data_IF_092266149271
#
_entry.id   IF_092266149271
#
_cell.length_a   1.000
_cell.length_b   1.000
_cell.length_c   1.000
_cell.angle_alpha   90.00
_cell.angle_beta   90.00
_cell.angle_gamma   90.00
#
_symmetry.space_group_name_H-M   'P 1'
#
loop_
_entity.id
_entity.type
_entity.pdbx_description
1 polymer ?
#
# COMPACT_ATOMS: atom_id res chain seq x y z
N UNK A 1 -9.58 10.64 0.30
CA UNK A 1 -8.45 11.18 -0.89
C UNK A 1 -8.69 10.17 -1.83
N UNK A 2 -8.14 10.49 -3.05
CA UNK A 2 -8.38 9.69 -4.11
C UNK A 2 -6.39 9.48 -3.95
N UNK A 3 -6.20 8.64 -4.91
CA UNK A 3 -4.64 8.41 -5.84
C UNK A 3 -3.36 9.54 -5.54
N UNK A 4 -3.83 10.37 -5.96
CA UNK A 4 -2.89 11.42 -6.33
C UNK A 4 -2.90 12.23 -4.64
N UNK A 5 -3.83 12.81 -3.63
CA UNK A 5 -3.20 13.07 -2.41
C UNK A 5 -2.00 11.77 -2.03
N UNK A 6 -2.50 10.50 -1.98
CA UNK A 6 -1.88 9.25 -1.85
C UNK A 6 -0.14 9.49 -2.01
N UNK A 7 0.00 9.59 -3.46
CA UNK A 7 1.27 10.35 -3.72
C UNK A 7 1.80 11.48 -3.24
N UNK A 8 1.28 12.20 -3.23
CA UNK A 8 1.61 13.92 -2.75
C UNK A 8 1.97 13.66 -1.06
N UNK A 9 0.88 12.93 -0.14
CA UNK A 9 1.44 12.59 0.79
C UNK A 9 2.71 11.64 0.86
N UNK A 10 3.34 10.90 0.47
CA UNK A 10 3.98 9.60 0.66
C UNK A 10 5.26 10.36 0.24
N UNK A 11 5.47 11.54 -0.85
CA UNK A 11 6.58 12.11 -1.13
C UNK A 11 6.86 13.51 -0.32
N UNK A 12 6.43 13.52 0.84
CA UNK A 12 6.33 14.38 1.86
C UNK A 12 7.25 13.25 2.85
N UNK A 13 7.18 11.83 2.47
CA UNK A 13 7.99 11.03 3.60
C UNK A 13 7.69 10.76 5.39
N UNK A 14 7.94 10.26 5.91
CA UNK A 14 7.34 10.13 7.07
C UNK A 14 6.78 9.13 7.25
N UNK A 15 6.46 8.15 6.56
CA UNK A 15 5.58 7.43 6.69
C UNK A 15 6.43 5.11 7.33
N UNK A 16 5.95 4.97 7.74
CA UNK A 16 6.57 3.50 8.12
C UNK A 16 6.19 2.59 7.24
N UNK A 17 4.72 2.61 6.92
CA UNK A 17 3.96 1.80 6.15
C UNK A 17 2.42 2.57 5.51
N UNK A 18 2.37 2.39 4.29
CA UNK A 18 1.34 2.82 3.57
C UNK A 18 -0.03 1.61 3.40
N UNK A 19 -1.25 1.72 3.90
CA UNK A 19 -2.50 1.03 3.71
C UNK A 19 -2.80 1.89 2.35
N UNK A 20 -3.10 1.13 1.12
CA UNK A 20 -3.73 1.76 0.15
C UNK A 20 -4.91 0.66 -0.82
N UNK A 21 -5.87 2.02 -0.28
CA UNK A 21 -7.20 1.12 -1.00
C UNK A 21 -6.97 0.74 -3.30
N UNK A 22 -7.22 -0.60 -3.38
CA UNK A 22 -7.20 -0.44 -4.49
C UNK A 22 -8.29 0.28 -5.77
N UNK A 23 -9.00 0.71 -4.98
CA UNK A 23 -10.66 1.19 -5.20
C UNK A 23 -10.61 2.31 -5.28
N UNK A 24 -10.03 3.47 -6.11
CA UNK A 24 -10.24 4.86 -5.97
C UNK A 24 -10.40 5.38 -7.50
N UNK A 25 -11.54 6.13 -7.55
CA UNK A 25 -11.72 7.66 -8.46
C UNK A 25 -10.47 7.80 -9.10
N UNK A 26 -10.52 8.09 -10.32
CA UNK A 26 -9.22 9.00 -11.42
C UNK A 26 -7.93 8.07 -11.47
N UNK A 27 -7.14 7.91 -10.34
CA UNK A 27 -5.71 7.54 -9.51
C UNK A 27 -6.03 6.22 -9.05
N UNK A 28 -6.45 5.31 -9.31
CA UNK A 28 -6.12 3.79 -8.25
C UNK A 28 -5.29 3.94 -7.70
N UNK A 29 -5.40 2.78 -6.59
CA UNK A 29 -4.52 2.21 -5.80
C UNK A 29 -3.55 1.58 -6.42
N UNK A 30 -3.22 0.66 -8.08
CA UNK A 30 -2.50 0.42 -8.30
C UNK A 30 -1.35 1.70 -8.87
N UNK A 31 -1.83 2.54 -9.74
CA UNK A 31 -1.28 3.67 -10.32
C UNK A 31 -0.48 4.34 -9.58
N UNK A 32 -1.11 4.76 -8.41
CA UNK A 32 -0.61 5.07 -7.09
C UNK A 32 0.26 4.85 -6.77
N UNK A 33 0.55 3.56 -6.26
CA UNK A 33 1.49 2.68 -5.80
C UNK A 33 2.64 2.80 -7.28
N UNK A 34 2.70 2.41 -8.11
CA UNK A 34 3.74 2.76 -9.04
C UNK A 34 4.56 4.22 -9.03
N UNK A 35 3.91 5.11 -8.95
CA UNK A 35 4.32 6.59 -9.24
C UNK A 35 5.09 6.78 -7.50
N UNK A 36 4.53 5.90 -6.24
CA UNK A 36 5.76 5.65 -5.24
C UNK A 36 6.76 5.07 -5.65
N UNK A 37 6.60 4.34 -5.87
CA UNK A 37 7.75 3.17 -5.97
C UNK A 37 8.93 4.55 -6.92
N UNK A 38 8.74 5.27 -8.31
CA UNK A 38 9.54 5.82 -8.49
C UNK A 38 9.82 7.22 -7.82
N UNK A 39 9.31 7.73 -6.24
CA UNK A 39 10.42 8.55 -5.47
C UNK A 39 11.08 8.36 -5.40
N UNK A 40 12.05 8.98 -4.70
CA UNK A 40 13.51 8.78 -4.50
C UNK A 40 13.74 8.67 -2.49
N UNK A 41 14.77 7.59 -2.61
CA UNK A 41 15.10 7.47 -0.60
C UNK A 41 14.11 6.35 -0.22
N UNK A 42 13.96 6.62 0.95
CA UNK A 42 13.33 6.09 1.11
C UNK A 42 11.40 6.39 1.21
N UNK A 43 10.82 7.11 0.18
CA UNK A 43 9.53 7.43 0.20
C UNK A 43 8.98 6.08 -0.55
N UNK A 44 10.47 5.70 -1.86
CA UNK A 44 9.40 4.73 -2.65
C UNK A 44 9.93 3.53 -2.36
N UNK A 45 10.49 3.38 -1.23
CA UNK A 45 10.48 1.72 -0.26
C UNK A 45 9.62 1.82 0.95
N UNK A 46 9.08 2.25 0.93
CA UNK A 46 7.84 2.04 1.96
C UNK A 46 7.10 1.23 1.94
N UNK A 47 7.12 0.26 3.14
CA UNK A 47 5.87 -0.83 2.74
C UNK A 47 4.42 -0.24 1.97
N UNK A 48 3.93 -0.82 1.27
CA UNK A 48 2.61 -0.31 0.29
C UNK A 48 1.86 -1.76 0.42
N UNK A 49 0.82 -1.80 1.75
CA UNK A 49 -0.27 -2.98 1.63
C UNK A 49 -1.58 -2.62 0.76
N UNK A 50 -2.15 -3.63 0.05
CA UNK A 50 -3.34 -3.17 -0.97
C UNK A 50 -4.19 -3.87 -0.04
N UNK A 51 -5.44 -2.58 -0.24
CA UNK A 51 -7.15 -2.89 0.49
C UNK A 51 -7.32 -3.17 -0.37
N UNK A 52 -8.34 -4.33 -0.89
CA UNK A 52 -9.21 -5.10 -2.18
C UNK A 52 -10.25 -5.17 -1.25
N UNK A 53 -11.44 -4.74 -2.25
CA UNK A 53 -12.75 -6.05 -2.06
C UNK A 53 -12.69 -7.35 -2.70
N UNK A 54 -11.54 -7.81 -3.11
CA UNK A 54 -11.89 -9.35 -4.22
C UNK A 54 -10.13 -9.27 -4.02
N UNK A 55 -10.38 -10.86 -3.33
CA UNK A 55 -8.81 -11.05 -3.64
C UNK A 55 -9.11 -12.25 -4.65
N UNK A 56 -9.02 -12.79 -5.95
CA UNK A 56 -8.43 -12.91 -6.73
C UNK A 56 -7.47 -12.99 -7.28
N UNK A 57 -6.83 -14.64 -6.90
CA UNK A 57 -5.78 -14.35 -7.83
C UNK A 57 -4.67 -13.50 -9.15
N UNK A 58 -5.94 -13.36 -10.00
CA UNK A 58 -5.49 -12.08 -10.80
C UNK A 58 -5.40 -10.52 -10.26
N UNK A 59 -5.84 -10.35 -9.04
CA UNK A 59 -5.14 -9.02 -8.12
C UNK A 59 -4.08 -9.22 -7.14
N UNK A 60 -3.57 -10.37 -7.20
CA UNK A 60 -2.37 -10.96 -6.49
C UNK A 60 -1.17 -10.47 -7.28
N UNK A 61 -1.03 -10.78 -8.25
CA UNK A 61 -0.09 -10.58 -9.45
C UNK A 61 0.07 -8.99 -10.13
N UNK A 62 -1.13 -8.43 -9.86
CA UNK A 62 -1.74 -7.05 -10.43
C UNK A 62 -0.78 -6.16 -9.15
N UNK A 63 -1.08 -6.27 -8.22
CA UNK A 63 -0.72 -5.55 -6.63
C UNK A 63 0.61 -5.55 -7.21
N UNK A 64 1.54 -7.18 -7.05
CA UNK A 64 2.97 -7.45 -7.04
C UNK A 64 3.45 -7.26 -7.99
N UNK A 65 3.01 -6.31 -8.98
CA UNK A 65 3.55 -6.39 -10.67
C UNK A 65 3.70 -4.54 -10.40
N UNK A 66 2.55 -3.78 -9.76
CA UNK A 66 2.47 -2.58 -8.85
C UNK A 66 3.89 -2.18 -8.38
N UNK A 67 4.31 -3.11 -7.41
CA UNK A 67 4.90 -2.97 -6.01
C UNK A 67 4.40 -2.95 -4.61
N UNK A 68 3.31 -4.12 -4.70
CA UNK A 68 2.94 -3.93 -3.50
C UNK A 68 3.34 -4.89 -2.94
N UNK A 69 3.62 -4.76 -1.14
CA UNK A 69 4.20 -5.60 -0.26
C UNK A 69 3.64 -7.05 -0.23
N UNK A 70 1.85 -6.85 0.39
CA UNK A 70 1.40 -7.72 0.75
C UNK A 70 -0.34 -6.81 0.04
N UNK A 71 -1.44 -7.94 0.77
CA UNK A 71 -2.59 -7.61 0.14
C UNK A 71 -3.52 -8.06 1.90
N UNK A 72 -4.34 -6.67 1.68
CA UNK A 72 -5.77 -7.52 2.78
C UNK A 72 -6.93 -7.44 2.41
N UNK A 73 -7.82 -8.09 2.62
CA UNK A 73 -8.91 -8.24 2.35
C UNK A 73 -10.09 -7.33 2.97
N UNK A 74 -10.93 -6.62 2.31
CA UNK A 74 -12.02 -5.20 3.11
C UNK A 74 -13.08 -6.50 3.30
N UNK A 75 -13.50 -6.73 4.13
CA UNK A 75 -13.63 -5.67 5.50
C UNK A 75 -12.39 -6.03 6.05
N UNK A 76 -11.33 -4.88 6.42
CA UNK A 76 -10.15 -5.66 6.94
C UNK A 76 -10.70 -6.27 8.73
N UNK A 77 -9.85 -7.25 8.76
CA UNK A 77 -10.33 -8.09 10.26
C UNK A 77 -8.94 -7.58 10.75
N UNK A 78 -9.23 -6.97 12.22
CA UNK A 78 -8.41 -6.39 12.92
C UNK A 78 -7.86 -7.69 14.08
N UNK A 79 -7.27 -8.33 13.79
CA UNK A 79 -6.12 -9.96 14.06
C UNK A 79 -5.60 -9.82 12.77
N UNK A 80 -6.10 -9.90 11.12
CA UNK A 80 -4.89 -9.65 10.47
C UNK A 80 -4.43 -8.33 10.21
N UNK A 81 -4.62 -7.06 10.31
CA UNK A 81 -4.04 -5.87 10.18
C UNK A 81 -3.07 -6.06 11.11
N UNK A 82 -3.45 -6.26 12.83
CA UNK A 82 -2.58 -6.19 13.99
C UNK A 82 -1.33 -7.21 13.35
N UNK A 83 -1.70 -8.45 13.03
CA UNK A 83 -0.29 -9.66 12.56
C UNK A 83 0.37 -8.71 11.45
N UNK A 84 0.09 -8.30 10.55
CA UNK A 84 0.39 -7.81 9.36
C UNK A 84 0.93 -6.47 9.96
N UNK A 85 0.62 -5.32 11.05
CA UNK A 85 1.85 -4.36 11.73
C UNK A 85 3.00 -4.76 12.37
N UNK A 86 2.70 -5.96 12.81
CA UNK A 86 3.40 -7.07 13.67
C UNK A 86 5.15 -7.14 12.71
N UNK A 87 4.52 -7.64 11.36
CA UNK A 87 5.77 -7.99 10.53
C UNK A 87 6.54 -6.96 9.99
N UNK A 88 5.51 -5.64 9.56
CA UNK A 88 6.35 -4.47 9.52
C UNK A 88 7.06 -3.52 10.56
N UNK A 89 7.28 -4.37 11.67
CA UNK A 89 7.92 -3.10 13.23
C UNK A 89 9.26 -3.15 12.69
N UNK A 90 9.93 -1.89 12.74
CA UNK A 90 10.99 -1.69 12.48
C UNK A 90 11.03 -1.75 14.06
N UNK A 91 12.50 -3.01 14.41
CA UNK A 91 12.56 -3.20 15.64
C UNK A 91 12.96 -1.73 16.25
N UNK A 92 12.40 -1.47 18.00
CA UNK A 92 12.65 -0.27 18.47
C UNK A 92 14.20 -0.27 18.63
N UNK A 93 15.00 0.35 18.23
CA UNK A 93 16.54 0.79 19.13
C UNK A 93 16.39 0.98 20.25
#
# INVERSE_FOLDING_TARGET
GGGRAAVDAASEGGFDLILMDLEMPDLDGLGATRKIRELPGAAGRVPIIALTAHAFEDHYERCRQAGMDNVLTKPVNHEALHDLLQSYRVPAQ
#
